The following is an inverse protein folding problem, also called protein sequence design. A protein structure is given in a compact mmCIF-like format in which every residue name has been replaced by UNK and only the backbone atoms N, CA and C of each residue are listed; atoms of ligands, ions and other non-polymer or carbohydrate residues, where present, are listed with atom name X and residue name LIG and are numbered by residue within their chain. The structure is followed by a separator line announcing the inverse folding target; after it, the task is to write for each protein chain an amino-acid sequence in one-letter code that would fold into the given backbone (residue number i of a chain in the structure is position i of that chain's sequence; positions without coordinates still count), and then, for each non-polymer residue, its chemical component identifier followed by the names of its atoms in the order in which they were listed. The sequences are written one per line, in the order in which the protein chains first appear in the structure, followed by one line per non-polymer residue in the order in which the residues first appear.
data_IF_571448823758
#
_entry.id   IF_571448823758
#
_cell.length_a   1.000
_cell.length_b   1.000
_cell.length_c   1.000
_cell.angle_alpha   90.00
_cell.angle_beta   90.00
_cell.angle_gamma   90.00
#
_symmetry.space_group_name_H-M   'P 1'
#
loop_
_entity.id
_entity.type
_entity.pdbx_description
1 polymer ?
#
# COMPACT_ATOMS: atom_id res chain seq x y z
N UNK A 1 -15.06 -3.08 38.65
CA UNK A 1 -14.63 -2.76 36.85
C UNK A 1 -15.83 -2.92 35.70
N UNK A 2 -16.43 -1.73 35.82
CA UNK A 2 -17.70 -1.57 35.07
C UNK A 2 -17.82 -2.24 33.83
N UNK A 3 -17.83 -2.98 33.32
CA UNK A 3 -17.99 -3.22 31.42
C UNK A 3 -19.07 -2.49 30.75
N UNK A 4 -18.12 -1.48 30.10
CA UNK A 4 -18.94 -0.74 28.94
C UNK A 4 -18.94 -2.02 27.49
N UNK A 5 -20.40 -2.85 27.97
CA UNK A 5 -21.04 -3.16 26.51
C UNK A 5 -21.42 -1.72 25.56
N UNK A 6 -21.14 -1.41 24.41
CA UNK A 6 -21.64 -0.52 23.53
C UNK A 6 -22.46 -1.44 22.76
N UNK A 7 -23.95 -1.47 22.78
CA UNK A 7 -24.93 -1.91 21.87
C UNK A 7 -25.35 -0.87 20.95
N UNK A 8 -25.20 -1.10 19.60
CA UNK A 8 -25.27 -0.69 18.15
C UNK A 8 -26.90 -1.12 17.92
N UNK A 9 -28.25 -0.73 18.31
CA UNK A 9 -29.32 -1.37 17.11
C UNK A 9 -29.22 -0.19 16.02
N UNK A 10 -29.51 -1.19 15.00
CA UNK A 10 -29.40 -0.73 13.64
C UNK A 10 -30.92 -0.75 13.40
N UNK A 11 -31.90 0.60 13.79
CA UNK A 11 -33.14 0.79 13.14
C UNK A 11 -33.32 0.64 11.58
N UNK A 12 -34.14 0.25 11.01
CA UNK A 12 -33.86 1.22 9.41
C UNK A 12 -34.45 2.80 9.67
N UNK A 13 -33.39 3.68 9.49
CA UNK A 13 -33.38 5.41 9.35
C UNK A 13 -34.49 5.64 8.39
N UNK A 14 -35.58 5.93 8.92
CA UNK A 14 -36.32 7.21 8.73
C UNK A 14 -35.91 8.18 8.04
N UNK A 15 -35.79 8.68 6.95
CA UNK A 15 -35.40 9.71 6.82
C UNK A 15 -35.90 11.04 7.22
N UNK A 16 -35.66 11.83 8.11
CA UNK A 16 -36.08 13.20 8.51
C UNK A 16 -35.18 14.21 7.93
N UNK A 17 -35.39 15.43 6.68
CA UNK A 17 -34.81 16.29 6.90
C UNK A 17 -33.99 16.95 7.56
N UNK A 18 -32.57 16.75 7.69
CA UNK A 18 -32.06 17.59 9.13
C UNK A 18 -30.77 19.10 7.91
N UNK A 19 -31.17 20.25 8.32
CA UNK A 19 -30.83 21.26 7.96
C UNK A 19 -29.36 20.99 7.88
N UNK A 20 -28.72 21.40 6.81
CA UNK A 20 -27.31 21.47 6.46
C UNK A 20 -26.47 23.06 7.03
N UNK A 21 -25.50 22.96 7.60
CA UNK A 21 -25.00 24.46 8.24
C UNK A 21 -23.45 23.87 7.12
N UNK A 22 -23.35 24.74 6.16
CA UNK A 22 -22.25 24.30 5.51
C UNK A 22 -21.03 25.32 6.30
N UNK A 23 -20.04 24.59 6.07
CA UNK A 23 -18.52 24.97 6.50
C UNK A 23 -18.09 24.24 5.57
N UNK A 24 -17.26 25.10 4.44
CA UNK A 24 -16.43 24.59 2.75
C UNK A 24 -16.72 23.55 2.55
N UNK A 25 -18.61 23.30 1.71
CA UNK A 25 -18.89 22.15 1.02
C UNK A 25 -17.80 21.28 0.44
N UNK A 26 -17.93 19.70 0.62
CA UNK A 26 -17.01 18.76 0.09
C UNK A 26 -17.39 18.97 -1.63
N UNK A 27 -16.41 18.84 -2.56
CA UNK A 27 -16.78 18.58 -3.95
C UNK A 27 -17.16 17.56 -4.48
N UNK A 28 -18.67 17.46 -4.57
CA UNK A 28 -19.30 15.96 -5.02
C UNK A 28 -18.89 15.20 -5.88
N UNK A 29 -19.09 13.81 -6.10
CA UNK A 29 -18.94 13.26 -7.27
C UNK A 29 -19.28 13.88 -8.24
N UNK A 30 -18.39 14.05 -9.54
CA UNK A 30 -19.19 13.92 -10.96
C UNK A 30 -19.08 12.73 -11.62
N UNK A 31 -20.63 12.21 -11.37
CA UNK A 31 -20.75 10.40 -11.56
C UNK A 31 -20.51 10.18 -12.78
N UNK A 32 -20.16 9.55 -13.21
CA UNK A 32 -20.52 9.03 -14.97
C UNK A 32 -20.55 7.33 -14.84
N UNK A 33 -21.68 6.72 -15.73
CA UNK A 33 -21.98 5.80 -15.46
C UNK A 33 -21.03 4.70 -16.82
N UNK A 34 -20.14 4.08 -16.44
CA UNK A 34 -19.28 3.52 -17.59
C UNK A 34 -19.04 1.87 -17.87
N UNK A 35 -18.73 1.26 -17.82
CA UNK A 35 -18.52 -0.73 -18.50
C UNK A 35 -18.49 -1.07 -17.10
N UNK A 36 -17.92 -0.65 -15.76
CA UNK A 36 -17.68 -1.41 -14.63
C UNK A 36 -18.56 -0.92 -13.18
N UNK A 37 -19.24 -0.24 -13.97
CA UNK A 37 -20.47 0.45 -12.80
C UNK A 37 -19.85 1.96 -12.85
N UNK A 38 -20.37 2.96 -11.95
CA UNK A 38 -20.30 4.62 -11.67
C UNK A 38 -18.80 4.79 -11.54
N UNK A 39 -18.29 5.62 -12.03
CA UNK A 39 -16.83 6.68 -11.57
C UNK A 39 -17.78 8.05 -10.81
N UNK A 40 -16.15 8.45 -10.60
CA UNK A 40 -15.82 10.38 -10.41
C UNK A 40 -15.09 9.96 -11.14
N UNK A 41 -15.69 11.14 -12.14
CA UNK A 41 -14.86 12.11 -13.11
C UNK A 41 -13.94 12.88 -12.54
N UNK A 42 -12.66 13.15 -12.97
CA UNK A 42 -12.03 14.27 -11.93
C UNK A 42 -10.95 14.60 -13.38
N UNK A 43 -10.37 15.94 -13.81
CA UNK A 43 -9.74 16.48 -14.47
C UNK A 43 -8.57 17.68 -13.83
N UNK A 44 -8.53 18.42 -14.58
CA UNK A 44 -6.96 19.50 -14.55
C UNK A 44 -8.16 20.60 -12.75
N UNK A 45 -9.07 21.12 -13.50
CA UNK A 45 -10.08 22.32 -12.69
C UNK A 45 -10.74 21.44 -11.62
N UNK A 46 -11.19 20.54 -12.07
CA UNK A 46 -12.07 19.44 -10.61
C UNK A 46 -11.90 18.04 -10.11
N UNK A 47 -12.25 17.70 -9.02
CA UNK A 47 -11.94 16.29 -8.58
C UNK A 47 -12.79 16.19 -7.56
N UNK A 48 -13.19 15.06 -7.06
CA UNK A 48 -14.27 15.26 -5.76
C UNK A 48 -13.39 15.40 -4.41
N UNK A 49 -13.95 15.76 -3.49
CA UNK A 49 -13.16 16.18 -2.06
C UNK A 49 -14.04 14.89 -0.83
N UNK A 50 -13.06 14.91 -0.21
CA UNK A 50 -14.18 14.29 1.10
C UNK A 50 -12.91 14.76 2.60
N UNK A 51 -13.39 15.41 3.18
CA UNK A 51 -12.64 15.72 4.56
C UNK A 51 -13.52 15.36 5.72
N UNK A 52 -13.15 14.75 6.48
CA UNK A 52 -13.41 14.02 7.46
C UNK A 52 -14.39 15.43 8.76
N UNK A 53 -15.01 15.32 9.10
CA UNK A 53 -15.96 16.27 9.85
C UNK A 53 -15.14 16.34 11.32
N UNK A 54 -14.63 17.06 11.99
CA UNK A 54 -13.93 17.23 13.05
C UNK A 54 -14.98 16.53 14.44
N UNK A 55 -14.91 15.57 15.07
CA UNK A 55 -15.63 15.13 16.12
C UNK A 55 -16.63 16.08 16.76
N UNK A 56 -17.50 16.12 17.05
CA UNK A 56 -18.70 16.78 17.62
C UNK A 56 -18.23 17.47 19.27
N UNK A 57 -18.12 17.87 19.94
CA UNK A 57 -17.88 17.58 21.71
C UNK A 57 -19.09 16.70 21.99
N UNK A 58 -19.14 15.72 22.80
CA UNK A 58 -20.04 14.83 23.54
C UNK A 58 -19.52 13.45 22.65
N UNK A 59 -21.03 12.55 22.81
CA UNK A 59 -21.21 11.69 22.25
C UNK A 59 -21.69 11.78 20.78
N UNK A 60 -21.01 11.27 19.34
CA UNK A 60 -21.60 11.01 18.30
C UNK A 60 -21.62 10.14 17.25
N UNK A 61 -22.28 10.31 16.28
CA UNK A 61 -21.41 8.97 14.96
C UNK A 61 -21.91 9.71 13.72
N UNK A 62 -20.54 8.96 12.57
CA UNK A 62 -20.19 9.25 11.71
C UNK A 62 -20.24 8.54 11.09
N UNK A 63 -21.20 8.49 9.82
CA UNK A 63 -21.36 7.12 9.18
C UNK A 63 -21.23 7.70 7.52
N UNK A 64 -20.35 6.71 7.64
CA UNK A 64 -19.67 6.71 5.53
C UNK A 64 -20.31 5.38 5.05
N UNK A 65 -21.22 6.07 4.01
CA UNK A 65 -21.92 4.87 2.80
C UNK A 65 -21.14 5.54 1.28
N UNK A 66 -21.50 4.18 1.05
CA UNK A 66 -20.81 4.29 -0.91
C UNK A 66 -21.40 3.11 -1.25
N UNK A 67 -23.00 3.31 -1.17
CA UNK A 67 -24.39 2.56 -2.02
C UNK A 67 -24.75 3.10 -3.39
N UNK A 68 -25.08 2.37 -4.21
CA UNK A 68 -25.79 2.57 -5.66
C UNK A 68 -25.16 3.91 -6.25
N UNK A 69 -25.00 5.24 -5.62
CA UNK A 69 -24.23 5.92 -6.39
C UNK A 69 -22.97 6.56 -6.18
N UNK A 70 -21.80 6.95 -7.33
CA UNK A 70 -20.45 7.24 -6.78
C UNK A 70 -20.22 8.05 -5.75
N UNK A 71 -18.97 7.92 -4.78
CA UNK A 71 -18.42 8.94 -3.76
C UNK A 71 -19.17 8.63 -2.46
N UNK A 72 -18.63 9.43 -1.42
CA UNK A 72 -19.41 9.11 -0.12
C UNK A 72 -20.55 10.19 0.50
N UNK A 73 -21.70 9.31 0.68
CA UNK A 73 -22.64 9.76 1.52
C UNK A 73 -22.50 10.08 3.09
N UNK A 74 -22.62 11.10 3.34
CA UNK A 74 -21.93 11.49 4.77
C UNK A 74 -23.25 11.62 5.44
N UNK A 75 -23.42 10.87 6.84
CA UNK A 75 -24.79 11.33 7.70
C UNK A 75 -23.49 11.22 9.36
N UNK A 76 -24.53 12.33 9.98
CA UNK A 76 -24.06 12.51 11.52
C UNK A 76 -25.55 12.67 12.43
N UNK A 77 -25.04 11.79 13.41
CA UNK A 77 -26.05 12.16 14.74
C UNK A 77 -25.14 12.54 15.91
N UNK A 78 -25.94 12.41 17.25
CA UNK A 78 -25.76 12.19 18.36
C UNK A 78 -26.07 10.75 18.84
N UNK A 79 -25.22 10.21 19.24
CA UNK A 79 -25.11 8.60 19.55
C UNK A 79 -26.42 8.87 21.18
N UNK A 80 -27.44 7.72 20.81
CA UNK A 80 -28.19 7.84 22.28
C UNK A 80 -27.97 6.09 22.58
N UNK A 81 -27.53 5.91 23.52
CA UNK A 81 -27.44 5.33 24.58
C UNK A 81 -28.89 4.64 24.91
N UNK A 82 -29.24 3.10 24.76
CA UNK A 82 -30.45 2.98 24.76
C UNK A 82 -29.82 1.43 26.29
N UNK A 83 -30.19 2.23 27.43
CA UNK A 83 -30.19 1.67 28.45
C UNK A 83 -30.37 0.12 29.11
N UNK A 84 -32.06 -0.03 27.96
CA UNK A 84 -32.40 -1.44 27.79
C UNK A 84 -31.97 -2.07 26.20
N UNK A 85 -31.18 -2.41 25.90
CA UNK A 85 -31.08 -3.50 24.50
C UNK A 85 -32.50 -3.99 24.54
N UNK A 86 -33.23 -3.49 23.22
CA UNK A 86 -34.10 -4.55 23.30
C UNK A 86 -34.28 -6.00 23.13
N UNK A 87 -34.78 -6.72 23.75
CA UNK A 87 -34.62 -7.89 24.19
C UNK A 87 -34.84 -8.81 23.05
N UNK A 88 -34.22 -9.76 22.22
CA UNK A 88 -34.49 -10.52 20.91
C UNK A 88 -36.19 -10.99 20.55
N UNK A 89 -37.07 -10.50 21.90
CA UNK A 89 -38.55 -10.60 21.82
C UNK A 89 -39.23 -9.86 21.19
N UNK A 90 -38.73 -8.07 21.01
CA UNK A 90 -39.25 -6.78 21.07
C UNK A 90 -39.01 -6.67 19.46
N UNK A 91 -37.81 -7.21 18.92
CA UNK A 91 -37.26 -7.06 17.48
C UNK A 91 -36.55 -8.25 16.77
N UNK A 92 -36.96 -9.07 16.59
CA UNK A 92 -37.05 -10.08 16.02
C UNK A 92 -36.14 -10.54 14.99
N UNK A 93 -35.73 -8.99 14.06
CA UNK A 93 -35.28 -9.26 12.79
C UNK A 93 -33.81 -7.98 13.12
N UNK A 94 -33.66 -7.58 14.00
CA UNK A 94 -32.67 -6.66 14.34
C UNK A 94 -31.21 -7.45 14.53
N UNK A 95 -30.08 -7.39 13.68
CA UNK A 95 -28.85 -7.72 13.69
C UNK A 95 -28.34 -6.66 14.93
N UNK A 96 -27.59 -7.15 16.11
CA UNK A 96 -26.91 -6.90 17.53
C UNK A 96 -25.52 -6.80 16.95
N UNK A 97 -24.81 -6.09 16.64
CA UNK A 97 -23.38 -5.82 16.91
C UNK A 97 -22.39 -5.72 18.54
N UNK A 98 -22.04 -6.28 19.02
CA UNK A 98 -21.57 -5.69 20.62
C UNK A 98 -19.69 -6.14 20.32
N UNK A 99 -19.32 -4.84 20.63
CA UNK A 99 -18.29 -4.49 20.53
C UNK A 99 -17.59 -4.40 22.26
N UNK A 100 -16.20 -5.47 22.22
CA UNK A 100 -15.68 -5.72 23.44
C UNK A 100 -14.61 -4.86 23.73
N UNK A 101 -14.41 -3.52 23.70
CA UNK A 101 -13.25 -2.88 24.04
C UNK A 101 -11.77 -3.30 24.70
N UNK A 102 -12.02 -4.32 25.75
CA UNK A 102 -11.24 -4.72 26.90
C UNK A 102 -10.34 -5.97 25.87
N UNK A 103 -10.96 -6.82 24.62
CA UNK A 103 -10.12 -7.37 23.76
C UNK A 103 -9.40 -6.47 22.43
N UNK A 104 -8.31 -6.87 22.78
CA UNK A 104 -6.94 -5.81 21.87
C UNK A 104 -6.49 -6.81 20.69
N UNK A 105 -6.30 -6.53 19.86
CA UNK A 105 -5.56 -6.98 18.55
C UNK A 105 -4.58 -6.90 18.17
N UNK A 106 -3.76 -6.72 16.57
CA UNK A 106 -3.27 -5.99 15.82
C UNK A 106 -3.40 -4.52 15.82
N UNK A 107 -2.10 -3.74 15.89
CA UNK A 107 -2.25 -2.35 15.43
C UNK A 107 -1.94 -2.16 13.80
N UNK A 108 -2.99 -1.56 13.50
CA UNK A 108 -2.77 -1.06 11.90
C UNK A 108 -1.70 -0.28 11.32
N UNK A 109 -0.77 -0.94 10.70
CA UNK A 109 0.69 -0.01 10.07
C UNK A 109 -0.32 1.06 9.02
N UNK A 110 -0.88 0.81 8.35
CA UNK A 110 -1.00 1.58 7.48
C UNK A 110 -2.57 0.73 6.59
N UNK A 111 -2.65 1.91 5.33
CA UNK A 111 -3.19 1.27 4.13
C UNK A 111 -2.84 2.37 2.93
N UNK A 112 -2.77 1.56 1.76
CA UNK A 112 -2.32 2.14 1.09
C UNK A 112 -1.81 1.94 -0.60
N UNK A 113 -1.50 1.99 -1.37
CA UNK A 113 -1.00 1.51 -2.73
C UNK A 113 0.49 1.19 -3.11
N UNK A 114 0.75 1.14 -4.27
CA UNK A 114 1.87 1.08 -5.24
C UNK A 114 2.55 2.05 -5.98
N UNK A 115 3.50 2.07 -6.07
CA UNK A 115 4.29 3.06 -6.89
C UNK A 115 5.16 2.83 -7.40
N UNK A 116 4.26 1.74 -8.79
CA UNK A 116 4.90 1.37 -10.03
C UNK A 116 5.26 2.29 -11.03
N UNK A 117 6.43 1.46 -11.80
CA UNK A 117 6.44 2.32 -12.80
C UNK A 117 5.42 3.07 -13.47
N UNK A 118 4.37 1.74 -14.20
CA UNK A 118 3.17 2.51 -14.47
C UNK A 118 2.03 3.23 -13.86
N UNK A 119 2.09 2.99 -12.60
CA UNK A 119 1.23 4.17 -11.75
C UNK A 119 1.67 5.23 -12.05
N UNK A 120 3.16 5.72 -11.90
CA UNK A 120 4.17 6.89 -11.83
C UNK A 120 3.77 7.61 -13.09
N UNK A 121 4.11 6.49 -14.36
CA UNK A 121 3.82 7.14 -15.87
C UNK A 121 2.84 7.30 -16.53
N UNK A 122 1.47 6.84 -15.82
CA UNK A 122 0.16 7.94 -15.86
C UNK A 122 0.29 8.40 -15.24
N UNK A 123 0.44 8.75 -13.89
CA UNK A 123 0.48 10.01 -13.24
C UNK A 123 0.87 10.65 -13.45
N UNK A 124 2.08 10.84 -14.09
CA UNK A 124 2.99 12.14 -15.89
C UNK A 124 2.20 12.58 -16.52
N UNK A 125 1.70 11.70 -17.35
CA UNK A 125 1.19 11.56 -18.76
C UNK A 125 -0.27 12.44 -17.87
N UNK A 126 -0.94 12.92 -17.21
CA UNK A 126 -1.78 13.89 -16.86
C UNK A 126 -1.13 15.11 -17.01
N UNK A 127 -2.24 16.25 -16.81
CA UNK A 127 -1.50 17.52 -16.91
C UNK A 127 -1.25 17.97 -15.34
N UNK A 128 -0.47 18.61 -15.11
CA UNK A 128 0.05 18.91 -13.54
C UNK A 128 -1.34 19.38 -12.44
N UNK A 129 -2.00 19.77 -13.01
CA UNK A 129 -2.94 20.01 -11.67
C UNK A 129 -3.66 18.76 -11.74
N UNK A 130 -4.31 17.76 -12.71
CA UNK A 130 -4.84 16.85 -12.93
C UNK A 130 -3.99 15.38 -12.02
N UNK A 131 -2.82 15.89 -12.05
CA UNK A 131 -1.81 14.98 -11.04
C UNK A 131 -2.00 15.03 -9.74
N UNK A 132 -1.66 16.53 -9.58
CA UNK A 132 -2.26 17.09 -8.00
C UNK A 132 -3.51 16.58 -7.47
N UNK A 133 -4.43 16.48 -8.39
CA UNK A 133 -5.71 16.41 -7.77
C UNK A 133 -5.85 14.42 -7.41
N UNK A 134 -5.17 13.84 -8.31
CA UNK A 134 -5.68 12.73 -8.68
C UNK A 134 -4.26 11.94 -6.97
N UNK A 135 -2.95 12.88 -7.06
CA UNK A 135 -2.63 12.29 -5.52
C UNK A 135 -3.11 12.83 -4.37
N UNK A 136 -3.72 14.10 -4.43
CA UNK A 136 -4.49 14.77 -3.36
C UNK A 136 -6.16 13.33 -3.06
N UNK A 137 -6.34 13.05 -3.62
CA UNK A 137 -7.56 12.22 -3.64
C UNK A 137 -6.74 10.44 -2.71
N UNK A 138 -6.01 10.58 -3.28
CA UNK A 138 -5.31 9.34 -2.14
C UNK A 138 -4.28 9.85 -0.59
N UNK A 139 -3.59 11.06 -0.97
CA UNK A 139 -2.83 11.30 -0.06
C UNK A 139 -2.98 12.93 0.75
N UNK A 140 -4.23 13.75 0.46
CA UNK A 140 -4.32 14.40 1.71
C UNK A 140 -5.33 14.38 2.33
N UNK A 141 -5.34 15.40 3.12
CA UNK A 141 -6.59 15.24 4.12
C UNK A 141 -7.76 15.83 3.76
N UNK A 142 -8.49 15.90 2.42
CA UNK A 142 -9.36 16.14 1.40
C UNK A 142 -9.40 14.67 0.82
N UNK A 143 -8.80 13.60 0.95
CA UNK A 143 -8.67 12.58 0.61
C UNK A 143 -9.02 11.03 1.23
N UNK A 144 -8.55 10.44 0.78
CA UNK A 144 -8.50 9.10 1.58
C UNK A 144 -6.88 8.80 2.45
N UNK A 145 -6.55 9.86 2.40
CA UNK A 145 -5.56 9.39 3.79
C UNK A 145 -4.61 8.75 3.43
N UNK A 146 -4.10 7.07 2.61
CA UNK A 146 -3.12 6.77 2.79
C UNK A 146 -2.09 6.88 3.17
N UNK A 147 -1.20 5.83 3.88
CA UNK A 147 -0.27 5.73 4.74
C UNK A 147 0.62 4.13 4.76
N UNK A 148 0.57 4.20 3.75
CA UNK A 148 2.05 2.98 3.38
C UNK A 148 1.42 3.45 1.73
N UNK A 149 2.73 3.33 1.51
CA UNK A 149 3.83 3.03 0.21
C UNK A 149 3.98 1.50 -0.07
N UNK A 150 4.03 0.93 -1.56
CA UNK A 150 5.44 0.21 -2.00
C UNK A 150 5.72 0.31 -3.17
N UNK A 151 7.09 0.38 -3.02
CA UNK A 151 8.04 0.80 -4.36
C UNK A 151 8.67 -0.37 -4.73
N UNK A 152 8.63 -0.68 -5.84
CA UNK A 152 9.39 -1.48 -6.84
C UNK A 152 10.82 -1.18 -6.34
N UNK A 153 11.32 -2.20 -6.33
CA UNK A 153 13.06 -1.99 -6.05
C UNK A 153 13.74 -2.54 -7.86
N UNK A 154 14.19 -1.31 -8.91
CA UNK A 154 13.90 -1.86 -10.56
C UNK A 154 12.39 -1.72 -10.84
N UNK A 155 12.58 -3.00 -12.07
CA UNK A 155 11.48 -2.79 -12.88
C UNK A 155 10.25 -4.17 -11.93
N UNK A 156 8.91 -3.98 -12.42
CA UNK A 156 7.96 -5.51 -12.05
C UNK A 156 7.43 -5.13 -13.27
N UNK A 157 6.45 -6.26 -13.60
CA UNK A 157 5.95 -6.70 -14.61
C UNK A 157 4.68 -5.40 -14.87
N UNK A 158 4.62 -4.30 -14.15
CA UNK A 158 3.99 -2.69 -14.54
C UNK A 158 5.40 -2.09 -14.70
N UNK A 159 6.10 -2.98 -15.44
CA UNK A 159 7.02 -1.72 -15.86
C UNK A 159 6.94 -1.78 -17.35
N UNK A 160 7.59 -0.68 -18.35
CA UNK A 160 7.48 -0.63 -19.81
C UNK A 160 8.39 -1.60 -20.36
N UNK A 161 9.53 -2.14 -19.42
CA UNK A 161 10.64 -2.54 -19.77
C UNK A 161 11.36 -3.18 -18.62
N UNK A 162 11.89 -4.49 -18.40
CA UNK A 162 12.92 -5.65 -17.95
C UNK A 162 13.76 -4.08 -17.48
N UNK A 163 13.85 -4.13 -16.46
CA UNK A 163 15.61 -3.53 -15.95
C UNK A 163 16.26 -4.15 -14.72
N UNK A 164 17.16 -4.18 -13.96
CA UNK A 164 18.19 -3.96 -12.76
C UNK A 164 18.62 -2.76 -12.39
N UNK A 165 19.10 -2.39 -11.53
CA UNK A 165 20.31 -1.15 -11.58
C UNK A 165 21.39 -1.82 -11.30
N UNK A 166 22.31 -2.80 -12.16
CA UNK A 166 23.16 -3.72 -12.06
C UNK A 166 22.87 -4.98 -13.40
N UNK A 167 22.93 -4.05 -14.44
CA UNK A 167 22.66 -5.33 -15.81
C UNK A 167 24.13 -5.51 -16.13
N UNK A 168 25.19 -4.87 -15.65
CA UNK A 168 26.29 -5.20 -16.31
C UNK A 168 27.30 -6.98 -16.04
N UNK A 169 27.33 -7.65 -16.91
CA UNK A 169 27.87 -9.04 -16.65
C UNK A 169 28.97 -9.11 -15.57
N UNK A 170 28.77 -9.76 -14.67
CA UNK A 170 29.72 -10.31 -13.76
C UNK A 170 30.22 -9.12 -13.06
N UNK A 171 29.78 -7.85 -12.94
CA UNK A 171 29.82 -6.71 -11.55
C UNK A 171 29.49 -7.74 -10.03
N UNK A 172 30.44 -8.30 -9.83
CA UNK A 172 29.97 -8.62 -8.16
C UNK A 172 30.65 -7.84 -6.99
N UNK A 173 30.72 -6.24 -7.72
CA UNK A 173 31.42 -5.46 -6.72
C UNK A 173 30.05 -3.94 -6.73
N UNK A 174 29.57 -3.98 -7.45
CA UNK A 174 27.93 -2.82 -7.40
C UNK A 174 28.75 -1.92 -8.22
N UNK A 175 29.82 -1.95 -8.42
CA UNK A 175 30.74 -0.65 -9.29
C UNK A 175 29.51 -0.02 -9.98
N UNK A 176 29.11 -0.42 -11.31
CA UNK A 176 28.17 -0.19 -12.29
C UNK A 176 26.40 -0.11 -11.62
N UNK A 177 26.12 -0.49 -10.65
CA UNK A 177 24.75 -0.13 -9.86
C UNK A 177 24.33 1.01 -10.25
N UNK A 178 23.76 1.53 -10.49
CA UNK A 178 23.27 2.73 -10.88
C UNK A 178 21.27 2.92 -10.64
N UNK A 179 20.50 3.70 -10.13
CA UNK A 179 19.27 4.30 -10.51
C UNK A 179 18.75 4.28 -11.82
N UNK A 180 17.64 4.38 -12.78
CA UNK A 180 17.39 4.30 -13.71
C UNK A 180 16.40 5.65 -13.99
N UNK A 181 15.66 6.04 -14.76
CA UNK A 181 15.04 7.08 -15.40
C UNK A 181 13.63 6.80 -15.05
N UNK A 182 13.58 5.70 -14.61
CA UNK A 182 12.06 5.92 -14.22
C UNK A 182 11.84 5.79 -12.59
N UNK A 183 13.24 5.65 -12.08
CA UNK A 183 13.40 6.24 -10.35
C UNK A 183 13.14 7.61 -10.55
N UNK A 184 14.02 8.22 -11.34
CA UNK A 184 14.93 9.94 -11.08
C UNK A 184 12.96 10.63 -11.49
N UNK A 185 12.68 10.35 -12.63
CA UNK A 185 11.50 10.97 -13.43
C UNK A 185 10.26 10.45 -13.07
N UNK A 186 10.16 9.47 -12.78
CA UNK A 186 8.84 8.61 -12.02
C UNK A 186 8.73 8.36 -10.94
N UNK A 187 9.63 7.55 -10.24
CA UNK A 187 8.93 7.20 -8.54
C UNK A 187 9.57 8.29 -7.97
N UNK A 188 10.64 8.69 -7.92
CA UNK A 188 11.22 9.73 -6.75
C UNK A 188 10.40 10.74 -6.63
N UNK A 189 10.02 11.94 -7.68
CA UNK A 189 9.04 12.76 -7.54
C UNK A 189 7.81 12.55 -7.03
N UNK A 190 7.36 11.80 -7.78
CA UNK A 190 5.89 10.57 -7.19
C UNK A 190 5.62 10.63 -5.89
N UNK A 191 6.82 9.99 -5.12
CA UNK A 191 6.73 9.67 -3.60
C UNK A 191 7.00 10.67 -3.03
N UNK A 192 8.07 11.89 -3.29
CA UNK A 192 8.26 12.86 -2.85
C UNK A 192 6.49 13.91 -2.51
N UNK A 193 6.26 14.26 -3.89
CA UNK A 193 5.07 14.80 -4.09
C UNK A 193 3.58 13.95 -2.96
N UNK A 194 3.55 12.71 -2.81
CA UNK A 194 2.60 11.97 -2.11
C UNK A 194 2.99 12.19 -0.46
N UNK A 195 4.37 12.48 -0.17
CA UNK A 195 4.81 12.69 1.32
C UNK A 195 4.24 14.35 1.20
N UNK A 196 4.56 14.94 0.58
CA UNK A 196 3.94 16.76 0.73
C UNK A 196 2.96 16.69 0.85
N UNK A 197 1.79 16.25 0.60
CA UNK A 197 0.21 16.34 0.46
C UNK A 197 -0.41 15.38 2.08
N UNK A 198 0.68 14.72 2.28
CA UNK A 198 0.39 14.07 3.43
C UNK A 198 0.28 14.67 4.83
N UNK A 199 -0.73 14.56 5.47
CA UNK A 199 -0.06 14.99 7.04
C UNK A 199 0.49 14.10 7.88
N UNK A 200 0.39 13.03 7.46
CA UNK A 200 0.88 11.67 8.15
C UNK A 200 2.27 11.23 7.89
N UNK A 201 3.17 10.48 8.25
CA UNK A 201 4.48 9.80 7.62
C UNK A 201 4.02 8.85 6.89
N UNK A 202 4.49 8.56 6.07
CA UNK A 202 4.18 7.66 4.72
C UNK A 202 5.13 6.65 5.24
N UNK A 203 5.17 5.26 5.72
CA UNK A 203 6.19 4.20 5.68
C UNK A 203 6.44 3.39 4.17
N UNK A 204 7.26 3.06 4.06
CA UNK A 204 7.63 2.69 2.66
C UNK A 204 8.03 1.59 2.83
N UNK A 205 7.91 0.65 1.64
CA UNK A 205 8.11 -1.01 2.00
C UNK A 205 8.55 -0.87 0.26
N UNK A 206 10.07 -1.47 0.29
CA UNK A 206 10.54 -1.95 -1.00
C UNK A 206 10.60 -3.44 -1.06
N UNK A 207 10.06 -3.50 -2.38
CA UNK A 207 10.64 -5.76 -2.78
C UNK A 207 10.75 -5.87 -4.37
N UNK A 208 11.69 -6.50 -4.33
CA UNK A 208 12.39 -6.75 -5.87
C UNK A 208 11.51 -7.42 -6.56
N UNK A 209 11.77 -7.81 -7.93
CA UNK A 209 10.90 -9.07 -8.40
C UNK A 209 11.99 -9.47 -9.02
N UNK A 210 13.10 -8.93 -9.92
CA UNK A 210 14.17 -9.96 -10.06
C UNK A 210 15.10 -9.41 -9.61
N UNK A 211 16.70 -10.18 -9.51
CA UNK A 211 17.95 -9.55 -9.55
C UNK A 211 18.28 -9.84 -10.75
N UNK A 212 19.96 -8.96 -11.03
CA UNK A 212 20.60 -8.78 -12.99
C UNK A 212 20.61 -10.27 -13.23
N UNK A 213 20.20 -10.49 -14.54
CA UNK A 213 20.18 -12.04 -15.07
C UNK A 213 21.29 -13.00 -15.19
N UNK A 214 23.12 -12.28 -15.23
CA UNK A 214 23.83 -13.06 -14.61
C UNK A 214 24.13 -13.71 -13.36
N UNK A 215 23.42 -13.22 -12.67
CA UNK A 215 23.24 -13.98 -11.05
C UNK A 215 22.51 -14.82 -10.93
N UNK A 216 21.67 -15.56 -11.84
CA UNK A 216 20.43 -16.15 -11.87
C UNK A 216 20.70 -17.80 -12.38
N UNK A 217 20.06 -19.25 -12.31
CA UNK A 217 20.55 -20.22 -12.70
C UNK A 217 20.38 -19.97 -14.55
N UNK A 218 19.57 -19.32 -15.15
CA UNK A 218 18.65 -19.57 -16.41
C UNK A 218 19.31 -17.94 -17.34
N UNK A 219 21.12 -17.14 -16.43
CA UNK A 219 21.16 -15.95 -17.20
C UNK A 219 19.77 -15.26 -17.56
N UNK A 220 18.53 -15.13 -17.14
CA UNK A 220 17.43 -14.51 -17.68
C UNK A 220 16.85 -13.37 -16.63
N UNK A 221 16.35 -12.72 -16.80
CA UNK A 221 14.96 -12.37 -15.72
C UNK A 221 13.55 -13.17 -15.45
N UNK A 222 13.60 -13.74 -16.10
CA UNK A 222 12.14 -14.87 -15.89
C UNK A 222 12.25 -15.71 -14.87
N UNK A 223 12.00 -16.41 -14.47
CA UNK A 223 11.68 -17.18 -13.23
C UNK A 223 12.82 -18.11 -12.92
N UNK A 224 13.95 -17.68 -12.28
CA UNK A 224 14.80 -18.55 -12.27
C UNK A 224 15.47 -18.79 -10.94
N UNK A 225 15.99 -19.27 -9.93
CA UNK A 225 16.78 -19.15 -8.85
C UNK A 225 18.24 -18.47 -9.09
N UNK A 226 18.41 -17.29 -7.68
CA UNK A 226 19.76 -16.73 -7.27
C UNK A 226 20.30 -18.32 -7.26
N UNK A 227 21.92 -17.84 -8.16
CA UNK A 227 22.77 -18.63 -7.06
C UNK A 227 23.38 -18.29 -5.97
N UNK A 228 24.16 -19.63 -5.33
CA UNK A 228 24.16 -19.47 -4.04
C UNK A 228 25.53 -18.66 -3.78
N UNK A 229 26.41 -18.73 -4.91
CA UNK A 229 27.60 -18.00 -4.80
C UNK A 229 27.43 -16.06 -4.87
N UNK A 230 26.09 -15.88 -5.48
CA UNK A 230 25.76 -14.60 -5.48
C UNK A 230 24.83 -13.90 -4.62
N UNK A 231 24.57 -14.76 -3.12
CA UNK A 231 23.49 -14.34 -2.29
C UNK A 231 24.31 -12.87 -1.29
N UNK A 232 25.39 -13.30 -1.02
CA UNK A 232 26.45 -11.97 -0.86
C UNK A 232 25.79 -10.42 -1.32
N UNK A 233 26.44 -10.98 -2.49
CA UNK A 233 26.03 -9.57 -3.97
C UNK A 233 24.52 -8.98 -3.63
N UNK A 234 23.77 -10.21 -3.65
CA UNK A 234 22.34 -9.66 -3.87
C UNK A 234 22.16 -8.82 -2.52
N UNK A 235 22.39 -9.62 -1.54
CA UNK A 235 22.40 -8.44 -0.26
C UNK A 235 22.86 -6.87 -0.06
N UNK A 236 24.12 -7.07 -0.27
CA UNK A 236 24.73 -5.59 -0.97
C UNK A 236 23.97 -5.06 -2.13
N UNK A 237 23.19 -5.87 -2.91
CA UNK A 237 22.42 -4.79 -4.11
C UNK A 237 21.07 -4.13 -3.28
N UNK A 238 20.40 -4.67 -2.31
CA UNK A 238 19.31 -4.58 -1.87
C UNK A 238 19.85 -3.23 -0.65
N UNK A 239 20.76 -3.52 -0.13
CA UNK A 239 21.01 -2.36 0.76
C UNK A 239 21.79 -1.33 -0.07
N UNK A 240 22.13 -0.88 -0.87
CA UNK A 240 22.46 -0.27 -2.31
C UNK A 240 21.76 0.95 -2.58
N UNK A 241 20.56 -0.49 -2.91
CA UNK A 241 19.18 0.38 -3.14
C UNK A 241 18.66 2.06 -2.32
N UNK A 242 18.76 1.07 -0.66
CA UNK A 242 18.21 1.81 0.28
C UNK A 242 19.43 2.95 0.59
N UNK A 243 20.69 3.26 0.22
CA UNK A 243 22.00 3.78 0.04
C UNK A 243 21.42 5.08 -0.73
N UNK A 244 20.84 4.42 -1.85
CA UNK A 244 20.78 5.32 -3.17
C UNK A 244 19.46 6.61 -3.03
N UNK A 245 18.17 5.56 -2.56
CA UNK A 245 17.01 6.43 -2.30
C UNK A 245 16.84 7.38 -0.82
N UNK A 246 18.12 7.16 -0.27
CA UNK A 246 18.02 7.95 1.03
C UNK A 246 18.89 9.18 0.91
N UNK A 247 19.71 8.76 -0.12
CA UNK A 247 20.45 10.22 -0.99
C UNK A 247 19.23 11.45 -1.10
N UNK A 248 18.19 10.76 -1.49
CA UNK A 248 16.78 11.86 -2.23
C UNK A 248 15.80 11.81 -1.05
N UNK A 249 16.57 11.69 0.53
CA UNK A 249 15.67 11.81 1.26
C UNK A 249 14.40 10.90 1.34
N UNK A 250 14.61 9.72 0.87
CA UNK A 250 13.67 8.66 1.24
C UNK A 250 13.83 7.33 1.71
N UNK A 251 13.40 7.17 2.65
CA UNK A 251 13.68 6.19 3.59
C UNK A 251 12.51 5.31 3.73
N UNK A 252 13.25 3.92 3.99
CA UNK A 252 12.17 2.65 3.89
C UNK A 252 11.80 2.33 5.37
N UNK A 253 10.55 1.67 6.06
CA UNK A 253 9.96 1.38 7.12
C UNK A 253 10.56 0.01 6.66
N UNK A 254 10.26 -0.72 5.34
CA UNK A 254 10.85 -2.10 5.44
C UNK A 254 11.18 -2.64 4.10
N UNK A 255 11.90 -3.66 4.10
CA UNK A 255 11.97 -4.32 2.49
C UNK A 255 11.15 -5.54 2.47
N UNK A 256 11.20 -6.28 1.45
CA UNK A 256 10.73 -7.62 1.45
C UNK A 256 12.10 -8.37 0.74
N UNK A 257 12.77 -9.56 1.20
CA UNK A 257 13.47 -10.27 0.56
C UNK A 257 13.49 -10.72 -0.80
N UNK A 258 12.28 -10.81 -0.85
CA UNK A 258 11.85 -10.55 -2.56
C UNK A 258 10.56 -10.56 -3.21
N UNK A 259 9.54 -10.01 -4.08
CA UNK A 259 8.48 -10.31 -4.35
C UNK A 259 8.07 -11.81 -5.16
N UNK A 260 7.12 -12.13 -4.45
CA UNK A 260 6.75 -13.54 -4.52
C UNK A 260 7.72 -15.25 -4.85
N UNK A 261 8.24 -14.89 -4.26
CA UNK A 261 9.79 -16.11 -4.19
C UNK A 261 9.01 -17.54 -4.68
N UNK A 262 8.02 -17.84 -4.59
CA UNK A 262 7.33 -18.99 -5.56
C UNK A 262 6.32 -19.07 -6.01
N UNK A 263 5.20 -17.87 -6.38
CA UNK A 263 3.98 -17.66 -7.16
C UNK A 263 4.64 -18.11 -8.39
N UNK A 264 5.93 -17.71 -8.69
CA UNK A 264 6.36 -17.60 -10.09
C UNK A 264 6.50 -19.08 -10.63
N UNK A 265 6.85 -19.87 -9.75
CA UNK A 265 7.03 -21.21 -10.11
C UNK A 265 5.75 -21.90 -11.38
N UNK A 266 4.41 -21.04 -10.90
CA UNK A 266 3.17 -21.81 -11.34
C UNK A 266 2.88 -20.66 -12.51
N UNK A 267 2.59 -19.49 -12.07
CA UNK A 267 2.08 -18.34 -12.64
C UNK A 267 2.63 -17.44 -13.70
N UNK A 268 4.24 -16.93 -12.96
CA UNK A 268 5.22 -16.00 -14.13
C UNK A 268 6.09 -17.10 -14.75
N UNK A 269 6.12 -18.17 -14.77
CA UNK A 269 6.38 -18.74 -15.87
C UNK A 269 5.23 -18.66 -17.18
N UNK A 270 3.82 -18.56 -16.74
CA UNK A 270 2.54 -18.80 -17.76
C UNK A 270 3.19 -17.55 -18.22
N UNK A 271 2.84 -16.40 -17.55
CA UNK A 271 2.89 -14.80 -17.93
C UNK A 271 4.18 -14.26 -18.36
N UNK A 272 5.40 -14.70 -17.97
CA UNK A 272 6.73 -14.47 -18.33
C UNK A 272 7.07 -12.99 -17.41
N UNK A 273 6.82 -13.05 -16.09
CA UNK A 273 6.69 -12.46 -15.24
C UNK A 273 8.64 -12.10 -14.56
N UNK A 274 8.71 -11.34 -14.85
CA UNK A 274 10.45 -10.94 -14.03
C UNK A 274 10.20 -11.51 -12.51
N UNK A 275 11.36 -12.50 -11.87
CA UNK A 275 11.19 -13.19 -10.94
C UNK A 275 12.35 -14.00 -10.51
N UNK A 276 13.05 -13.48 -8.98
CA UNK A 276 13.92 -14.61 -8.66
C UNK A 276 13.15 -15.44 -7.66
N UNK A 277 13.31 -17.00 -7.68
CA UNK A 277 12.43 -18.00 -7.21
C UNK A 277 13.30 -18.52 -5.84
N UNK A 278 13.25 -18.46 -4.52
CA UNK A 278 13.28 -18.88 -3.67
C UNK A 278 12.66 -20.55 -3.31
N UNK A 279 13.19 -21.32 -2.89
CA UNK A 279 12.71 -22.08 -1.36
C UNK A 279 13.37 -21.62 -0.58
N UNK A 280 12.05 -22.06 0.36
CA UNK A 280 12.37 -21.75 1.61
C UNK A 280 13.10 -21.81 2.61
N UNK A 281 13.82 -22.88 2.43
CA UNK A 281 15.55 -23.06 3.20
C UNK A 281 16.32 -22.38 2.58
N UNK A 282 16.37 -22.47 1.39
CA UNK A 282 17.66 -21.53 0.67
C UNK A 282 17.03 -19.98 1.06
N UNK A 283 15.70 -19.49 1.28
CA UNK A 283 15.32 -18.28 1.52
C UNK A 283 15.64 -17.58 3.14
N UNK A 284 15.65 -18.74 3.95
CA UNK A 284 15.89 -19.02 5.15
C UNK A 284 17.91 -18.75 5.18
N UNK A 285 18.77 -19.24 4.50
CA UNK A 285 20.22 -19.24 4.40
C UNK A 285 20.46 -17.47 4.02
N UNK A 286 19.97 -17.18 2.75
CA UNK A 286 19.82 -16.17 2.47
C UNK A 286 19.82 -14.91 3.37
N UNK A 287 18.41 -14.78 4.14
CA UNK A 287 18.29 -13.93 5.05
C UNK A 287 19.14 -14.08 6.44
N UNK A 288 19.50 -15.36 6.67
CA UNK A 288 20.13 -15.20 8.00
C UNK A 288 21.42 -15.09 8.03
N UNK A 289 22.09 -15.77 6.82
CA UNK A 289 23.73 -14.96 6.77
C UNK A 289 24.05 -14.47 5.97
N UNK A 290 23.55 -13.51 4.65
CA UNK A 290 23.19 -12.55 4.30
C UNK A 290 22.95 -11.22 4.08
N UNK A 291 21.03 -11.33 3.91
CA UNK A 291 21.08 -10.15 3.95
C UNK A 291 20.62 -9.10 5.45
N UNK A 292 20.05 -10.24 6.75
CA UNK A 292 19.93 -9.97 7.94
C UNK A 292 21.20 -9.20 8.58
N UNK A 293 22.44 -10.22 8.27
CA UNK A 293 23.88 -9.00 9.20
C UNK A 293 24.04 -8.50 8.48
N UNK A 294 23.57 -7.89 7.12
CA UNK A 294 24.60 -6.70 5.89
C UNK A 294 23.31 -5.74 6.53
N UNK A 295 21.93 -5.57 6.97
CA UNK A 295 21.05 -4.65 7.15
C UNK A 295 21.42 -4.05 8.39
N UNK A 296 21.32 -5.30 9.35
CA UNK A 296 21.38 -4.72 11.02
C UNK A 296 23.53 -3.64 11.10
N UNK A 297 23.95 -4.37 9.76
CA UNK A 297 25.52 -3.22 10.30
C UNK A 297 25.11 -2.14 9.11
N UNK A 298 24.41 -1.83 8.24
CA UNK A 298 24.31 -0.80 7.50
C UNK A 298 24.10 0.50 7.86
N UNK A 299 23.75 1.75 7.56
CA UNK A 299 22.96 2.64 8.16
C UNK A 299 21.46 2.47 8.27
N UNK A 300 21.21 1.39 7.61
CA UNK A 300 19.69 1.31 7.51
C UNK A 300 19.05 0.11 8.70
N UNK A 301 19.69 -0.34 9.49
CA UNK A 301 19.64 -0.97 10.80
C UNK A 301 18.42 -0.89 11.21
N UNK A 302 17.53 -0.11 11.24
CA UNK A 302 16.09 0.03 11.73
C UNK A 302 14.73 -0.45 10.73
N UNK A 303 15.71 -0.69 9.59
CA UNK A 303 14.52 -0.99 8.43
C UNK A 303 13.86 -2.83 8.65
N UNK A 304 12.82 -2.76 8.68
CA UNK A 304 12.02 -4.52 9.01
C UNK A 304 12.49 -4.98 7.85
N UNK A 305 12.37 -6.08 8.12
CA UNK A 305 12.34 -7.39 6.91
C UNK A 305 11.09 -8.13 6.97
N UNK A 306 10.31 -8.04 5.63
CA UNK A 306 9.28 -8.88 5.45
C UNK A 306 9.44 -10.19 4.85
N UNK A 307 9.40 -11.28 5.05
CA UNK A 307 9.71 -13.03 4.35
C UNK A 307 8.04 -12.93 3.47
N UNK A 308 8.43 -13.46 3.08
CA UNK A 308 7.39 -14.58 1.89
C UNK A 308 6.91 -13.18 1.31
N UNK A 309 6.20 -12.46 1.31
CA UNK A 309 5.67 -11.67 0.39
C UNK A 309 5.31 -12.17 -0.93
N UNK A 310 3.80 -13.37 -0.88
CA UNK A 310 3.40 -13.70 -1.51
C UNK A 310 2.19 -14.74 -1.27
N UNK A 311 1.25 -14.99 -1.89
CA UNK A 311 0.15 -15.77 -1.93
C UNK A 311 -0.10 -16.45 -0.30
N UNK A 312 -0.84 -16.43 0.61
CA UNK A 312 -1.26 -16.70 1.47
C UNK A 312 -1.00 -18.25 2.16
N UNK A 313 -1.22 -19.09 0.69
CA UNK A 313 -1.39 -20.88 0.43
C UNK A 313 0.22 -21.54 1.28
N UNK A 314 1.32 -20.33 1.00
CA UNK A 314 2.35 -20.84 0.92
C UNK A 314 3.22 -20.71 2.61
N UNK A 315 1.95 -19.60 3.48
CA UNK A 315 2.57 -19.34 4.69
C UNK A 315 3.16 -20.50 6.10
N UNK A 316 2.00 -21.92 5.65
CA UNK A 316 2.31 -22.78 6.61
C UNK A 316 3.73 -23.49 6.47
N UNK A 317 4.25 -23.51 4.93
CA UNK A 317 5.05 -24.05 4.62
C UNK A 317 6.57 -23.38 4.16
N UNK A 318 6.21 -21.67 4.55
CA UNK A 318 7.07 -21.11 4.76
C UNK A 318 8.05 -21.03 5.91
N UNK A 319 6.68 -20.66 7.12
CA UNK A 319 7.83 -20.19 8.10
C UNK A 319 8.13 -21.93 9.06
#
# INVERSE_FOLDING_TARGET
MSVHVINFIICAFTFYKILSIATGADVPCAARYGDSGYVCVCNASYCDTFKYPSPPTGQFIHVFTSNLTPGFNFAQGLLQYHQNVLSDREQPTAAIVTVDTTKKFQNLKGIGGSFTDSFCLNLKNLSEPAGRNLLSSYFSPTGIEYKLGRVPIASSDFSTRTYTYDDTEGDTTLKYFKLTEEDFLLKIPTIEAAKSLSRHNLPLIGAAWTSPSWTKTNNNFLPGYLRRQYYQYWAQYLIRFLDEYSKAGIDFWSVTAGNEPINPLIIGKVFNINSVLWMPTEHREFVKNHLGPLLQASAHNNTKLVTLDDTRWYLQWWM
#
